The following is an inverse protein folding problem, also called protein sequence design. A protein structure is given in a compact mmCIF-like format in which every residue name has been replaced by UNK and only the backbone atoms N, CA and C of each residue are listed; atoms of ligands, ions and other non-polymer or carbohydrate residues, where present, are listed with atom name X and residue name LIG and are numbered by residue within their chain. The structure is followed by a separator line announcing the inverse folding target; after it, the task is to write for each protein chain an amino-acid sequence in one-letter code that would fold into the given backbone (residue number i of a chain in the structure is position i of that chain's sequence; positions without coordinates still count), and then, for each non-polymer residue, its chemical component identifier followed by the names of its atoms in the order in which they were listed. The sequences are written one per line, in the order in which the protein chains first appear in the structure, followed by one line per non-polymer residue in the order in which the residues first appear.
data_IF_327572939488
#
_entry.id   IF_327572939488
#
_cell.length_a   1.000
_cell.length_b   1.000
_cell.length_c   1.000
_cell.angle_alpha   90.00
_cell.angle_beta   90.00
_cell.angle_gamma   90.00
#
_symmetry.space_group_name_H-M   'P 1'
#
loop_
_entity.id
_entity.type
_entity.pdbx_description
1 polymer ?
#
# COMPACT_ATOMS: atom_id res chain seq x y z
N UNK A 1 20.14 -3.10 16.28
CA UNK A 1 18.63 -4.04 15.63
C UNK A 1 18.13 -3.00 15.35
N UNK A 2 17.22 -2.80 14.11
CA UNK A 2 16.45 -1.58 13.17
C UNK A 2 15.18 -2.12 12.49
N UNK A 3 13.92 -1.92 12.67
CA UNK A 3 12.92 -2.80 12.11
C UNK A 3 12.81 -1.65 11.07
N UNK A 4 12.76 -1.95 10.30
CA UNK A 4 12.12 -1.08 8.41
C UNK A 4 10.76 -1.06 8.76
N UNK A 5 10.04 -0.30 8.85
CA UNK A 5 8.72 0.24 9.00
C UNK A 5 7.57 0.31 7.50
N UNK A 6 8.77 0.67 6.47
CA UNK A 6 8.03 0.67 5.51
C UNK A 6 9.21 0.94 3.97
N UNK A 7 8.79 -0.41 3.50
CA UNK A 7 10.04 -0.74 2.57
C UNK A 7 8.60 -1.34 1.22
N UNK A 8 9.19 -1.35 -0.02
CA UNK A 8 8.54 -2.03 -1.16
C UNK A 8 9.04 -2.86 -1.80
N UNK A 9 8.79 -4.52 -2.38
CA UNK A 9 9.22 -5.52 -2.78
C UNK A 9 8.37 -5.25 -4.13
N UNK A 10 8.67 -5.60 -5.46
CA UNK A 10 7.89 -5.85 -6.19
C UNK A 10 8.85 -6.49 -7.80
N UNK A 11 7.91 -7.42 -8.73
CA UNK A 11 8.68 -8.29 -9.17
C UNK A 11 7.82 -7.63 -10.73
N UNK A 12 8.29 -7.53 -11.94
CA UNK A 12 7.57 -6.69 -13.21
C UNK A 12 7.65 -7.78 -13.81
N UNK A 13 7.85 -8.96 -14.00
CA UNK A 13 7.28 -10.43 -14.84
C UNK A 13 5.55 -10.30 -14.48
N UNK A 14 5.46 -10.28 -13.25
CA UNK A 14 3.85 -10.41 -12.59
C UNK A 14 3.00 -9.54 -13.54
N UNK A 15 3.22 -8.65 -13.69
CA UNK A 15 2.02 -7.49 -14.80
C UNK A 15 1.42 -6.81 -13.42
N UNK A 16 1.87 -6.50 -12.65
CA UNK A 16 0.99 -5.96 -11.44
C UNK A 16 1.16 -4.51 -11.00
N UNK A 17 2.17 -4.20 -11.66
CA UNK A 17 2.67 -2.66 -11.37
C UNK A 17 3.03 -1.82 -12.68
N UNK A 18 1.79 -1.87 -13.23
CA UNK A 18 1.66 -0.90 -14.46
C UNK A 18 2.63 0.20 -14.31
N UNK A 19 2.82 1.23 -13.53
CA UNK A 19 2.83 2.37 -12.82
C UNK A 19 4.14 2.50 -13.33
N UNK A 20 5.18 1.00 -12.98
CA UNK A 20 6.24 1.06 -13.49
C UNK A 20 6.97 0.25 -14.47
N UNK A 21 5.66 -0.06 -15.58
CA UNK A 21 6.06 -0.96 -16.74
C UNK A 21 5.04 0.19 -17.93
N UNK A 22 4.11 -0.53 -18.46
CA UNK A 22 3.01 -0.28 -19.18
C UNK A 22 2.61 1.33 -19.35
N UNK A 23 2.47 2.00 -17.91
CA UNK A 23 1.48 3.21 -17.70
C UNK A 23 2.56 4.22 -16.73
N UNK A 24 3.79 3.60 -16.65
CA UNK A 24 4.55 4.37 -16.44
C UNK A 24 4.86 6.18 -16.54
N UNK A 25 4.83 7.56 -16.17
CA UNK A 25 4.52 8.58 -15.81
C UNK A 25 6.14 9.10 -16.74
N UNK A 26 5.77 9.79 -16.92
CA UNK A 26 7.69 10.51 -17.49
C UNK A 26 7.73 11.17 -16.10
N UNK A 27 7.50 11.78 -15.07
CA UNK A 27 7.53 12.15 -14.04
C UNK A 27 6.50 12.51 -12.94
N UNK A 28 6.97 12.24 -11.74
CA UNK A 28 6.08 12.05 -10.73
C UNK A 28 6.87 13.24 -9.52
N UNK A 29 5.57 13.02 -8.26
CA UNK A 29 6.29 13.94 -7.01
C UNK A 29 7.55 13.74 -6.68
N UNK A 30 8.47 12.68 -7.00
CA UNK A 30 9.54 12.37 -6.40
C UNK A 30 10.66 12.20 -7.73
N UNK A 31 10.19 12.70 -8.76
CA UNK A 31 10.59 12.90 -10.40
C UNK A 31 10.66 11.94 -11.47
N UNK A 32 11.88 11.77 -11.97
CA UNK A 32 11.65 10.43 -13.09
C UNK A 32 11.28 8.94 -12.10
N UNK A 33 10.39 8.20 -12.29
CA UNK A 33 10.44 7.04 -11.98
C UNK A 33 11.30 5.45 -12.55
N UNK A 34 11.98 6.52 -14.67
CA UNK A 34 12.98 5.17 -14.56
C UNK A 34 13.53 4.87 -13.87
N UNK A 35 14.35 4.86 -12.69
CA UNK A 35 15.35 4.22 -11.98
C UNK A 35 14.60 2.78 -10.99
N UNK A 36 13.30 3.09 -10.62
CA UNK A 36 12.54 2.22 -10.49
C UNK A 36 11.83 1.41 -11.14
N UNK A 37 12.01 1.17 -12.58
CA UNK A 37 11.91 -0.13 -13.45
C UNK A 37 12.33 -0.81 -13.73
N UNK A 38 12.48 -2.01 -12.55
CA UNK A 38 13.72 -3.27 -12.76
C UNK A 38 13.29 -4.05 -11.37
N UNK A 39 12.94 -5.26 -11.31
CA UNK A 39 12.70 -6.20 -10.19
C UNK A 39 13.53 -5.69 -8.56
N UNK A 40 12.77 -6.08 -7.83
CA UNK A 40 13.54 -5.25 -6.08
C UNK A 40 12.76 -6.30 -5.54
N UNK A 41 13.66 -7.09 -5.36
CA UNK A 41 13.75 -8.33 -4.68
C UNK A 41 14.69 -8.72 -3.40
N UNK A 42 13.93 -9.66 -2.54
CA UNK A 42 14.60 -9.47 -0.98
C UNK A 42 16.28 -9.44 -1.60
N UNK A 43 16.95 -10.09 -2.27
CA UNK A 43 18.60 -9.80 -2.47
C UNK A 43 18.56 -8.18 -2.49
N UNK A 44 18.22 -7.56 -3.63
CA UNK A 44 18.45 -6.29 -3.86
C UNK A 44 18.55 -5.47 -2.71
N UNK A 45 17.25 -5.98 -2.07
CA UNK A 45 16.81 -4.71 -0.67
C UNK A 45 18.17 -5.00 0.41
N UNK A 46 18.33 -6.43 0.22
CA UNK A 46 19.42 -6.52 1.32
C UNK A 46 21.14 -5.96 1.27
N UNK A 47 21.32 -5.87 -0.29
CA UNK A 47 21.85 -5.39 -0.86
C UNK A 47 22.73 -4.26 -0.37
N UNK A 48 21.64 -3.45 -0.70
CA UNK A 48 21.09 -1.72 -0.52
C UNK A 48 21.04 -1.79 1.02
N UNK A 49 21.21 -2.75 1.83
CA UNK A 49 21.00 -2.43 3.31
C UNK A 49 21.86 -2.79 4.51
N UNK A 50 22.87 -3.62 3.39
CA UNK A 50 23.95 -4.48 3.67
C UNK A 50 24.95 -3.73 4.66
N UNK A 51 24.63 -2.32 5.38
CA UNK A 51 25.55 -1.98 6.50
C UNK A 51 24.48 -1.51 7.57
N UNK A 52 23.61 -1.79 7.16
CA UNK A 52 22.69 -1.54 8.36
C UNK A 52 21.64 -3.02 9.24
N UNK A 53 21.60 -3.30 10.07
CA UNK A 53 21.37 -3.93 10.94
C UNK A 53 19.72 -4.23 10.98
N UNK A 54 18.98 -4.70 10.17
CA UNK A 54 17.75 -4.29 9.43
C UNK A 54 17.61 -5.97 9.94
N UNK A 55 16.74 -6.12 11.47
CA UNK A 55 15.79 -7.29 11.90
C UNK A 55 14.82 -7.79 11.66
N UNK A 56 14.00 -6.93 11.08
CA UNK A 56 12.41 -7.25 11.00
C UNK A 56 12.19 -5.98 9.95
N UNK A 57 11.09 -6.42 8.95
CA UNK A 57 10.62 -5.53 7.75
C UNK A 57 9.02 -5.82 7.66
N UNK A 58 8.38 -4.35 7.30
CA UNK A 58 7.13 -4.17 6.52
C UNK A 58 6.78 -3.94 5.36
N UNK A 59 6.25 -4.74 4.50
CA UNK A 59 6.15 -4.05 3.76
C UNK A 59 4.71 -3.60 3.23
N UNK A 60 4.63 -2.54 2.91
CA UNK A 60 3.57 -1.99 2.19
C UNK A 60 3.11 -2.30 0.74
N UNK A 61 1.77 -2.23 0.71
CA UNK A 61 1.31 -2.51 -0.66
C UNK A 61 1.99 -1.42 -1.90
N UNK A 62 2.36 -2.23 -3.31
CA UNK A 62 2.78 -1.96 -4.14
C UNK A 62 1.78 -1.83 -5.51
N UNK A 63 1.49 -2.83 -5.47
CA UNK A 63 0.33 -3.29 -6.65
C UNK A 63 -0.76 -2.80 -7.03
N UNK A 64 -1.25 -2.60 -8.32
CA UNK A 64 -2.49 -2.07 -8.80
C UNK A 64 -3.13 -3.22 -9.35
N UNK A 65 -2.91 -4.72 -8.93
CA UNK A 65 -3.32 -5.53 -9.56
C UNK A 65 -5.28 -5.49 -8.79
N UNK A 66 -6.00 -4.84 -9.72
CA UNK A 66 -7.75 -5.04 -9.21
C UNK A 66 -8.14 -6.37 -9.46
N UNK A 67 -8.16 -7.05 -10.92
CA UNK A 67 -8.34 -8.14 -11.30
C UNK A 67 -8.11 -9.38 -9.62
N UNK A 68 -6.78 -9.65 -9.00
CA UNK A 68 -6.95 -10.24 -7.56
C UNK A 68 -5.81 -9.38 -6.56
N UNK A 69 -6.47 -8.61 -5.47
CA UNK A 69 -6.26 -7.84 -4.77
C UNK A 69 -5.49 -8.38 -3.07
N UNK A 70 -5.53 -9.78 -3.91
CA UNK A 70 -4.74 -10.45 -2.32
C UNK A 70 -3.30 -11.07 -3.29
N UNK A 71 -3.59 -10.95 -4.33
CA UNK A 71 -2.48 -11.69 -5.06
C UNK A 71 -1.09 -11.09 -4.42
N UNK A 72 -0.63 -9.50 -4.38
CA UNK A 72 0.50 -9.61 -3.73
C UNK A 72 1.20 -10.07 -2.18
N UNK A 73 -0.19 -10.30 -1.37
CA UNK A 73 0.00 -10.74 0.12
C UNK A 73 0.13 -12.15 0.05
N UNK A 74 -0.33 -12.70 -1.28
CA UNK A 74 0.25 -14.42 -1.29
C UNK A 74 1.98 -14.39 -1.80
N UNK A 75 2.14 -13.79 -2.66
CA UNK A 75 3.74 -13.73 -3.32
C UNK A 75 4.13 -13.23 -1.62
N UNK A 76 4.05 -12.07 -1.10
CA UNK A 76 5.17 -12.00 0.22
C UNK A 76 5.10 -12.57 0.90
N UNK A 77 3.54 -13.41 1.38
CA UNK A 77 3.98 -14.80 2.42
C UNK A 77 5.02 -15.62 1.71
N UNK A 78 4.76 -15.84 0.39
CA UNK A 78 5.99 -16.84 -0.17
C UNK A 78 7.11 -16.80 -0.27
N UNK A 79 7.53 -15.02 -0.25
CA UNK A 79 9.29 -14.32 -0.34
C UNK A 79 9.33 -14.75 1.08
N UNK A 80 8.33 -14.56 2.36
CA UNK A 80 8.66 -14.67 3.55
C UNK A 80 9.19 -15.68 3.71
N UNK A 81 8.51 -17.20 3.68
CA UNK A 81 8.87 -18.65 3.72
C UNK A 81 10.76 -19.15 3.00
N UNK A 82 10.65 -18.44 2.26
CA UNK A 82 11.88 -18.48 1.20
C UNK A 82 12.91 -17.42 2.05
N UNK A 83 12.41 -15.96 2.23
CA UNK A 83 14.13 -15.32 2.35
C UNK A 83 13.59 -14.95 3.47
N UNK A 84 12.81 -15.03 4.86
CA UNK A 84 12.59 -14.73 5.70
C UNK A 84 11.85 -13.10 6.15
N UNK A 85 12.00 -12.32 5.11
CA UNK A 85 11.03 -11.06 4.81
C UNK A 85 10.29 -11.19 3.84
N UNK A 86 8.96 -10.15 3.65
CA UNK A 86 8.89 -9.17 4.52
C UNK A 86 8.52 -10.07 5.79
N UNK A 87 8.31 -9.67 7.05
CA UNK A 87 7.37 -9.87 8.85
C UNK A 87 6.29 -9.24 8.68
N UNK A 88 5.86 -8.12 7.99
CA UNK A 88 4.47 -7.56 7.97
C UNK A 88 4.31 -6.84 6.48
N UNK A 89 2.59 -6.91 6.92
CA UNK A 89 1.92 -6.47 5.62
C UNK A 89 1.17 -5.63 5.27
N UNK A 90 0.77 -4.64 5.04
CA UNK A 90 0.50 -3.68 4.88
C UNK A 90 -0.68 -3.41 3.56
N UNK A 91 -1.33 -4.10 3.51
CA UNK A 91 -2.15 -4.74 2.18
C UNK A 91 -2.93 -3.54 1.04
N UNK A 92 -3.49 -4.00 0.20
CA UNK A 92 -4.53 -3.09 -0.70
C UNK A 92 -6.14 -3.53 -0.73
N UNK A 93 -6.66 -2.68 -0.26
CA UNK A 93 -8.62 -3.14 -0.87
C UNK A 93 -8.84 -1.82 -1.01
N UNK A 94 -9.64 -2.26 -1.93
CA UNK A 94 -11.02 -0.83 -2.71
C UNK A 94 -11.70 -1.15 -1.85
N UNK A 95 -11.75 0.19 -0.85
CA UNK A 95 -12.60 0.49 0.51
C UNK A 95 -13.93 1.18 -0.37
N UNK A 96 -14.07 1.88 -1.69
CA UNK A 96 -15.54 2.60 -1.78
C UNK A 96 -15.93 1.46 -3.39
N UNK A 97 -15.65 0.19 -3.48
CA UNK A 97 -16.46 -0.79 -3.96
C UNK A 97 -17.19 -1.67 -2.90
N UNK A 98 -18.12 -2.48 -3.99
CA UNK A 98 -18.89 -3.08 -3.19
C UNK A 98 -18.32 -4.62 -2.77
N UNK A 99 -16.98 -4.88 -3.09
CA UNK A 99 -16.51 -5.68 -2.76
C UNK A 99 -15.68 -5.76 -1.43
N UNK A 100 -15.31 -4.47 -1.14
CA UNK A 100 -14.43 -3.79 -0.01
C UNK A 100 -14.97 -5.27 0.81
N UNK A 101 -15.80 -5.47 1.41
CA UNK A 101 -15.91 -5.91 2.54
C UNK A 101 -15.27 -7.69 2.65
N UNK A 102 -15.61 -8.22 1.17
CA UNK A 102 -14.89 -9.48 1.13
C UNK A 102 -13.44 -9.52 1.01
N UNK A 103 -12.91 -8.57 -0.09
CA UNK A 103 -11.20 -8.28 0.56
C UNK A 103 -10.76 -7.96 1.54
N UNK A 104 -11.21 -7.44 2.34
CA UNK A 104 -11.06 -6.66 3.69
C UNK A 104 -11.03 -8.72 4.81
N UNK A 105 -11.71 -8.99 4.54
CA UNK A 105 -12.33 -10.42 4.88
C UNK A 105 -11.22 -11.45 4.48
N UNK A 106 -11.08 -11.57 3.22
CA UNK A 106 -9.40 -12.15 2.62
C UNK A 106 -7.97 -11.80 3.11
N UNK A 107 -7.78 -10.13 3.05
CA UNK A 107 -6.65 -9.94 3.61
C UNK A 107 -6.30 -10.18 5.30
N UNK A 108 -7.86 -9.92 5.79
CA UNK A 108 -7.74 -9.91 7.28
C UNK A 108 -6.93 -11.96 7.81
N UNK A 109 -7.30 -12.75 6.55
CA UNK A 109 -7.03 -14.12 7.16
C UNK A 109 -5.62 -14.69 7.01
N UNK A 110 -4.89 -13.35 5.99
CA UNK A 110 -3.28 -13.52 6.38
C UNK A 110 -2.55 -13.35 7.17
N UNK A 111 -1.81 -14.42 8.23
CA UNK A 111 -1.27 -13.58 9.69
C UNK A 111 -0.39 -12.74 9.72
N UNK A 112 0.03 -12.65 8.63
CA UNK A 112 1.34 -11.25 8.07
C UNK A 112 0.72 -10.21 7.95
N UNK A 113 -0.86 -9.83 7.83
CA UNK A 113 -1.48 -8.40 7.13
C UNK A 113 -2.02 -7.75 8.63
N UNK A 114 -1.54 -7.09 8.66
CA UNK A 114 -1.61 -6.01 9.96
C UNK A 114 -2.32 -4.50 9.22
N UNK A 115 -2.46 -3.87 8.75
CA UNK A 115 -3.28 -3.14 7.81
C UNK A 115 -3.75 -3.09 6.59
N UNK A 116 -3.61 -1.73 6.20
CA UNK A 116 -4.64 -1.39 4.72
C UNK A 116 -3.51 -0.42 4.69
N UNK A 117 -3.54 0.01 3.12
CA UNK A 117 -3.23 1.27 2.30
C UNK A 117 -3.87 1.76 1.31
N UNK A 118 -4.79 2.73 1.49
CA UNK A 118 -5.49 3.55 0.23
C UNK A 118 -4.90 4.84 -0.18
N UNK A 119 -4.29 5.16 -1.51
CA UNK A 119 -3.55 6.84 -1.73
C UNK A 119 -4.67 7.52 -1.82
N UNK A 120 -5.02 8.79 -1.31
CA UNK A 120 -5.59 9.49 -0.88
C UNK A 120 -5.18 10.79 -1.17
N UNK A 121 -3.90 10.75 -1.93
CA UNK A 121 -2.93 12.10 -1.94
C UNK A 121 -3.37 12.41 -3.47
N UNK A 122 -4.08 14.13 -3.46
CA UNK A 122 -4.47 14.53 -4.59
C UNK A 122 -3.95 15.83 -4.75
N UNK A 123 -3.60 16.23 -6.09
CA UNK A 123 -3.09 17.33 -6.31
C UNK A 123 -3.91 17.75 -7.36
N UNK A 124 -4.05 19.35 -7.27
CA UNK A 124 -4.06 20.41 -8.85
C UNK A 124 -3.25 20.02 -9.84
N UNK A 125 -1.88 19.72 -10.17
CA UNK A 125 -1.33 19.42 -11.13
C UNK A 125 -1.63 17.88 -11.55
N UNK A 126 -2.07 17.14 -12.34
CA UNK A 126 -2.03 15.33 -12.17
C UNK A 126 -0.89 14.81 -12.03
N UNK A 127 0.60 15.30 -12.90
CA UNK A 127 1.61 15.02 -12.33
C UNK A 127 2.12 14.59 -10.76
N UNK A 128 1.34 15.22 -9.96
CA UNK A 128 1.86 15.22 -8.79
C UNK A 128 0.72 14.23 -7.60
N UNK A 129 -0.50 14.04 -8.44
CA UNK A 129 -1.77 13.80 -8.16
C UNK A 129 -1.37 11.88 -8.48
N UNK A 130 -1.47 10.94 -6.81
CA UNK A 130 -1.78 10.02 -6.87
C UNK A 130 -3.53 9.15 -6.90
N UNK A 131 -3.85 10.24 -6.61
CA UNK A 131 -5.59 10.06 -6.93
C UNK A 131 -6.00 11.16 -7.89
N UNK A 132 -7.29 9.82 -8.66
CA UNK A 132 -8.41 11.55 -9.41
C UNK A 132 -9.16 12.81 -8.88
N UNK A 133 -9.54 12.25 -7.50
CA UNK A 133 -10.41 12.49 -6.62
C UNK A 133 -9.80 13.76 -5.44
N UNK A 134 -10.44 14.72 -5.38
CA UNK A 134 -9.80 15.43 -3.75
C UNK A 134 -10.78 15.25 -2.57
N UNK A 135 -11.64 14.19 -3.36
CA UNK A 135 -13.15 14.48 -1.97
C UNK A 135 -12.64 13.08 -1.48
N UNK A 136 -12.11 12.18 -1.45
CA UNK A 136 -12.16 10.59 -1.42
C UNK A 136 -12.46 10.45 0.25
N UNK A 137 -11.73 10.73 0.79
CA UNK A 137 -12.22 10.98 2.57
C UNK A 137 -13.40 11.12 3.06
N UNK A 138 -14.21 12.25 2.22
CA UNK A 138 -15.57 12.57 2.50
C UNK A 138 -16.54 11.76 1.35
N UNK A 139 -16.52 10.46 0.65
CA UNK A 139 -17.29 9.71 0.32
C UNK A 139 -17.52 8.65 0.83
N UNK A 140 -19.03 8.21 0.72
CA UNK A 140 -19.74 7.81 1.56
C UNK A 140 -19.37 6.24 1.56
N UNK A 141 -18.82 5.73 0.19
CA UNK A 141 -19.10 4.62 -0.04
C UNK A 141 -17.31 3.28 0.54
N UNK A 142 -16.17 4.92 0.28
CA UNK A 142 -14.88 4.93 0.57
C UNK A 142 -14.98 4.56 2.11
N UNK A 143 -15.97 5.59 3.00
CA UNK A 143 -16.00 5.67 4.13
C UNK A 143 -16.60 4.68 4.68
N UNK A 144 -17.96 4.27 4.42
CA UNK A 144 -18.18 2.81 4.49
C UNK A 144 -17.46 1.70 4.60
N UNK A 145 -16.62 1.47 3.64
CA UNK A 145 -15.46 0.39 3.29
C UNK A 145 -14.33 0.68 4.55
N UNK A 146 -14.05 2.03 4.81
CA UNK A 146 -12.93 2.51 5.75
C UNK A 146 -13.19 1.83 7.59
N UNK A 147 -14.62 2.08 7.59
CA UNK A 147 -15.21 1.63 9.21
C UNK A 147 -14.99 0.21 9.41
N UNK A 148 -14.67 -0.69 8.47
CA UNK A 148 -14.92 -2.14 8.36
C UNK A 148 -13.66 -2.66 8.59
N UNK A 149 -12.44 -1.91 8.52
CA UNK A 149 -11.02 -1.93 9.28
C UNK A 149 -11.25 -2.21 10.67
N UNK A 150 -12.18 -1.66 11.60
CA UNK A 150 -12.31 -1.97 13.28
C UNK A 150 -12.70 -3.14 13.27
N UNK A 151 -13.62 -3.83 12.47
CA UNK A 151 -14.07 -5.38 12.45
C UNK A 151 -13.28 -6.46 12.12
N UNK A 152 -12.32 -5.77 11.09
CA UNK A 152 -10.91 -6.95 10.93
C UNK A 152 -9.79 -6.61 11.90
N UNK A 153 -9.59 -5.64 12.44
CA UNK A 153 -8.67 -5.18 13.64
C UNK A 153 -7.65 -4.99 12.61
N UNK A 154 -7.55 -3.92 11.66
CA UNK A 154 -6.62 -3.75 10.83
C UNK A 154 -6.39 -2.42 10.88
N UNK A 155 -5.08 -1.85 11.06
CA UNK A 155 -4.72 -0.64 10.93
C UNK A 155 -4.92 0.09 9.72
N UNK A 156 -4.93 1.41 9.54
CA UNK A 156 -4.75 2.07 8.06
C UNK A 156 -3.45 2.86 7.81
N UNK A 157 -2.63 2.61 7.15
CA UNK A 157 -1.73 3.52 6.61
C UNK A 157 -2.28 5.13 5.21
N UNK A 158 -2.09 5.95 5.97
CA UNK A 158 -2.92 7.24 5.04
C UNK A 158 -1.64 8.06 4.50
N UNK A 159 -1.93 7.87 2.91
CA UNK A 159 -0.95 8.08 2.38
C UNK A 159 -1.25 9.82 1.48
N UNK A 160 -1.22 10.85 2.00
CA UNK A 160 -1.72 12.19 1.64
C UNK A 160 -0.84 12.93 1.63
N UNK A 161 -1.61 14.29 1.09
CA UNK A 161 -0.63 15.79 1.21
C UNK A 161 -0.87 16.31 2.00
N UNK A 162 -0.07 17.60 2.43
CA UNK A 162 -0.55 18.26 4.02
C UNK A 162 -1.87 19.11 3.36
N UNK A 163 -2.12 19.49 2.74
CA UNK A 163 -3.40 19.90 2.46
C UNK A 163 -4.61 19.46 3.13
N UNK A 164 -4.10 17.91 2.82
CA UNK A 164 -5.69 17.31 3.13
C UNK A 164 -5.58 16.49 4.54
N UNK A 165 -4.72 17.15 5.63
CA UNK A 165 -4.39 16.96 6.79
C UNK A 165 -5.93 16.99 7.68
N UNK A 166 -6.60 18.39 7.09
CA UNK A 166 -7.54 18.68 8.01
C UNK A 166 -8.67 17.78 7.72
N UNK A 167 -8.90 17.06 6.39
CA UNK A 167 -9.97 15.86 6.05
C UNK A 167 -9.26 14.47 7.04
N UNK A 168 -8.38 14.47 7.12
CA UNK A 168 -7.75 13.09 8.18
C UNK A 168 -7.68 13.40 9.20
N UNK A 169 -7.82 14.44 9.74
CA UNK A 169 -8.64 14.92 11.33
C UNK A 169 -9.75 14.67 11.75
N UNK A 170 -10.43 14.87 10.55
CA UNK A 170 -12.03 14.34 10.21
C UNK A 170 -12.16 13.01 10.32
N UNK A 171 -11.60 12.35 9.60
CA UNK A 171 -11.41 10.46 9.16
C UNK A 171 -11.34 9.96 11.19
N UNK A 172 -10.25 10.72 11.39
CA UNK A 172 -9.67 9.92 12.70
C UNK A 172 -10.55 10.41 13.62
N UNK A 173 -11.43 11.30 14.30
CA UNK A 173 -12.32 11.54 14.71
C UNK A 173 -13.67 10.87 14.68
N UNK A 174 -14.06 11.06 13.57
CA UNK A 174 -14.65 9.73 13.10
C UNK A 174 -15.19 8.39 13.40
N UNK A 175 -13.82 7.72 13.57
CA UNK A 175 -13.56 6.10 13.48
C UNK A 175 -12.07 6.18 14.58
N UNK A 176 -12.28 6.48 15.44
CA UNK A 176 -11.34 6.42 16.83
C UNK A 176 -10.81 5.17 17.13
N UNK A 177 -11.16 4.19 16.58
CA UNK A 177 -10.77 2.72 16.33
C UNK A 177 -9.70 2.12 15.58
N UNK A 178 -9.73 2.61 14.75
CA UNK A 178 -8.64 2.59 13.73
C UNK A 178 -7.59 3.31 13.63
#
# INVERSE_FOLDING_TARGET
NIIDPHHHLWDLSTGWYPWLTTDRPKEMVFGDPEPLAHDYLPANYRTHMADVDIVKTVHIQATNNEDDPTAETRWLEALNKEHGMPNGIVASAPLDQPEAEEVLAAQSAHEMVRGIRSIVSWHSNPVFSFNVRDDLMHDSAWRAGYALLDKYSLSFDLMLFPRQLGDAVDLANSFPNI
#
